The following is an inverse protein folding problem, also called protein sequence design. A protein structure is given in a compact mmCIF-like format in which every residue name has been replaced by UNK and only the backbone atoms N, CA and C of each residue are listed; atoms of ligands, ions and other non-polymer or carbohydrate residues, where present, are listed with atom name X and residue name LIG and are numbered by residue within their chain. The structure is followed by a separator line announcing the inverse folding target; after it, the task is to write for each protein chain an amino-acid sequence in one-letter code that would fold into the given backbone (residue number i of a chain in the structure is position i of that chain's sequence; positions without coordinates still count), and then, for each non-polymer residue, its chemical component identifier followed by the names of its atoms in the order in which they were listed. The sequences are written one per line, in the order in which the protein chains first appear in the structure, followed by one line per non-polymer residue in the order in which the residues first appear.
data_IF_850717598717
#
_entry.id   IF_850717598717
#
_cell.length_a   1.000
_cell.length_b   1.000
_cell.length_c   1.000
_cell.angle_alpha   90.00
_cell.angle_beta   90.00
_cell.angle_gamma   90.00
#
_symmetry.space_group_name_H-M   'P 1'
#
loop_
_entity.id
_entity.type
_entity.pdbx_description
1 polymer ?
#
# COMPACT_ATOMS: atom_id res chain seq x y z
N UNK A 1 10.53 -10.13 -19.14
CA UNK A 1 9.81 -10.75 -18.44
C UNK A 1 9.00 -10.66 -17.39
N UNK A 2 10.13 -10.89 -16.07
CA UNK A 2 9.82 -11.44 -15.07
C UNK A 2 9.57 -9.87 -14.47
N UNK A 3 10.17 -8.89 -14.69
CA UNK A 3 10.81 -7.70 -14.22
C UNK A 3 9.45 -6.99 -15.00
N UNK A 4 8.90 -7.21 -15.76
CA UNK A 4 7.40 -6.29 -16.91
C UNK A 4 6.33 -6.60 -16.05
N UNK A 5 6.37 -8.16 -15.69
CA UNK A 5 5.46 -8.66 -14.84
C UNK A 5 4.89 -7.91 -13.71
N UNK A 6 6.47 -7.63 -12.76
CA UNK A 6 6.43 -7.10 -12.03
C UNK A 6 6.02 -5.64 -11.61
N UNK A 7 6.04 -5.11 -12.85
CA UNK A 7 5.37 -3.74 -12.99
C UNK A 7 4.49 -3.41 -13.19
N UNK A 8 4.22 -4.38 -13.95
CA UNK A 8 2.33 -3.96 -14.54
C UNK A 8 1.30 -4.56 -13.40
N UNK A 9 2.43 -5.24 -12.37
CA UNK A 9 1.53 -5.60 -10.89
C UNK A 9 1.05 -4.78 -10.22
N UNK A 10 2.67 -3.39 -9.81
CA UNK A 10 2.56 -2.55 -9.32
C UNK A 10 1.91 -1.07 -9.86
N UNK A 11 1.67 -0.98 -11.08
CA UNK A 11 0.89 -0.09 -11.87
C UNK A 11 -0.53 -0.72 -11.89
N UNK A 12 -1.32 -1.74 -11.04
CA UNK A 12 -2.02 -2.31 -11.38
C UNK A 12 -2.65 -1.90 -9.60
N UNK A 13 -1.85 -2.20 -8.59
CA UNK A 13 -1.57 -1.90 -7.21
C UNK A 13 -2.18 -0.08 -7.59
N UNK A 14 -1.14 -0.13 -7.70
CA UNK A 14 -1.41 1.38 -7.82
C UNK A 14 -1.99 2.02 -8.15
N UNK A 15 -3.43 1.38 -9.49
CA UNK A 15 -4.74 2.23 -10.18
C UNK A 15 -5.73 1.57 -8.72
N UNK A 16 -5.27 0.53 -8.01
CA UNK A 16 -6.58 0.45 -6.95
C UNK A 16 -6.44 1.24 -5.93
N UNK A 17 -4.94 2.10 -5.53
CA UNK A 17 -4.73 2.98 -4.63
C UNK A 17 -5.98 4.40 -5.28
N UNK A 18 -5.27 4.84 -5.94
CA UNK A 18 -5.58 5.95 -6.57
C UNK A 18 -7.65 5.76 -6.63
N UNK A 19 -7.75 4.32 -7.58
CA UNK A 19 -9.25 4.43 -7.77
C UNK A 19 -10.24 4.27 -6.49
N UNK A 20 -9.32 3.99 -4.91
CA UNK A 20 -10.31 3.44 -4.06
C UNK A 20 -10.49 4.84 -3.12
N UNK A 21 -9.00 5.53 -2.95
CA UNK A 21 -9.06 7.51 -2.93
C UNK A 21 -10.66 7.96 -3.37
N UNK A 22 -10.22 7.87 -4.61
CA UNK A 22 -11.21 8.54 -5.73
C UNK A 22 -12.84 8.02 -5.12
N UNK A 23 -12.81 6.67 -5.20
CA UNK A 23 -14.09 6.19 -4.70
C UNK A 23 -14.97 6.87 -3.37
N UNK A 24 -14.09 6.71 -2.38
CA UNK A 24 -13.68 7.11 -0.86
C UNK A 24 -14.46 8.57 -0.96
N UNK A 25 -13.93 9.44 -2.16
CA UNK A 25 -14.60 10.72 -1.67
C UNK A 25 -15.81 11.22 -2.42
N UNK A 26 -16.35 10.64 -3.64
CA UNK A 26 -17.27 9.90 -3.97
C UNK A 26 -18.23 9.73 -2.85
N UNK A 27 -18.00 8.91 -2.60
CA UNK A 27 -19.06 8.13 -1.55
C UNK A 27 -19.15 9.06 -0.31
N UNK A 28 -18.50 9.62 0.25
CA UNK A 28 -18.77 10.22 1.27
C UNK A 28 -19.73 11.24 1.25
N UNK A 29 -20.01 12.01 -0.13
CA UNK A 29 -21.31 13.05 -0.61
C UNK A 29 -22.44 11.95 -0.29
N UNK A 30 -22.55 10.29 -0.32
CA UNK A 30 -24.40 9.47 -0.01
C UNK A 30 -24.29 10.08 1.60
N UNK A 31 -23.27 10.20 2.52
CA UNK A 31 -23.38 10.76 3.64
C UNK A 31 -24.62 11.71 4.11
N UNK A 32 -25.34 12.60 3.48
CA UNK A 32 -26.11 13.56 3.02
C UNK A 32 -27.89 12.56 3.05
N UNK A 33 -27.44 11.58 2.05
CA UNK A 33 -28.83 10.98 2.11
C UNK A 33 -29.32 9.69 2.78
N UNK A 34 -28.06 9.23 3.49
CA UNK A 34 -28.08 7.97 3.84
C UNK A 34 -27.76 7.54 5.37
N UNK A 35 -26.88 8.65 5.66
CA UNK A 35 -26.52 9.03 7.07
C UNK A 35 -25.40 8.32 7.88
N UNK A 36 -25.46 8.04 8.66
CA UNK A 36 -24.13 7.25 9.10
C UNK A 36 -24.12 5.91 8.46
N UNK A 37 -25.24 4.85 7.86
CA UNK A 37 -25.44 4.49 7.22
C UNK A 37 -24.17 4.13 5.74
N UNK A 38 -24.11 5.26 5.30
CA UNK A 38 -23.28 5.46 4.03
C UNK A 38 -21.76 5.34 4.21
N UNK A 39 -21.60 5.43 5.68
CA UNK A 39 -20.24 5.36 6.04
C UNK A 39 -19.76 3.57 5.81
N UNK A 40 -20.53 2.79 5.44
CA UNK A 40 -19.86 1.33 5.28
C UNK A 40 -19.19 1.54 3.91
N UNK A 41 -19.09 1.92 2.86
CA UNK A 41 -19.22 1.78 1.31
C UNK A 41 -17.39 3.00 1.61
N UNK A 42 -17.27 4.16 2.19
CA UNK A 42 -16.06 4.56 1.77
C UNK A 42 -14.82 4.16 2.99
N UNK A 43 -15.27 3.35 4.17
CA UNK A 43 -15.02 2.12 4.82
C UNK A 43 -13.95 1.16 4.38
N UNK A 44 -15.08 0.69 3.40
CA UNK A 44 -14.61 -0.46 2.81
C UNK A 44 -13.11 -0.29 1.65
N UNK A 45 -13.33 1.11 0.84
CA UNK A 45 -12.38 1.21 -0.02
C UNK A 45 -11.38 1.98 0.40
N UNK A 46 -11.42 2.27 1.67
CA UNK A 46 -9.71 2.40 2.70
C UNK A 46 -9.19 1.16 2.83
N UNK A 47 -10.09 0.18 3.21
CA UNK A 47 -9.60 -1.40 3.46
C UNK A 47 -9.09 -2.33 2.02
N UNK A 48 -9.63 -1.54 1.13
CA UNK A 48 -8.90 -2.02 -0.24
C UNK A 48 -7.70 -1.22 -0.47
N UNK A 49 -7.54 -0.03 -0.31
CA UNK A 49 -6.18 0.91 -0.70
C UNK A 49 -5.07 0.12 0.22
N UNK A 50 -5.93 0.35 1.44
CA UNK A 50 -4.89 -0.25 2.46
C UNK A 50 -3.77 -1.70 2.21
N UNK A 51 -5.10 -2.17 1.89
CA UNK A 51 -4.20 -3.61 1.55
C UNK A 51 -3.65 -3.61 0.08
N UNK A 52 -4.18 -3.01 -0.88
CA UNK A 52 -2.97 -2.77 -1.84
C UNK A 52 -1.38 -1.49 -1.97
N UNK A 53 -1.69 -0.76 -0.61
CA UNK A 53 -0.44 -0.54 -0.31
C UNK A 53 0.20 -1.28 0.36
N UNK A 54 -0.25 -1.84 0.94
CA UNK A 54 1.00 -3.55 1.84
C UNK A 54 1.73 -4.16 0.67
N UNK A 55 0.88 -4.59 -0.22
CA UNK A 55 0.74 -5.49 -1.11
C UNK A 55 2.01 -4.56 -2.28
N UNK A 56 1.87 -3.81 -2.21
CA UNK A 56 2.73 -2.60 -3.48
C UNK A 56 4.40 -2.01 -2.88
N UNK A 57 4.04 -2.02 -1.05
CA UNK A 57 5.31 -2.08 -0.66
C UNK A 57 6.21 -3.60 -0.19
N UNK A 58 5.22 -4.69 -0.25
CA UNK A 58 6.40 -5.58 -0.23
C UNK A 58 6.56 -6.39 -1.69
N UNK A 59 6.29 -5.33 -2.69
CA UNK A 59 6.76 -6.13 -4.23
C UNK A 59 7.99 -5.10 -4.41
N UNK A 60 8.33 -3.86 -4.10
CA UNK A 60 8.87 -2.73 -3.70
C UNK A 60 10.31 -3.41 -2.87
N UNK A 61 9.82 -3.64 -1.88
CA UNK A 61 11.29 -4.36 -1.00
C UNK A 61 11.74 -5.64 -1.16
N UNK A 62 11.08 -6.48 -2.13
CA UNK A 62 11.55 -7.27 -2.47
C UNK A 62 12.55 -7.00 -3.66
N UNK A 63 12.05 -5.97 -4.52
CA UNK A 63 13.20 -5.71 -5.63
C UNK A 63 14.18 -5.17 -5.19
N UNK A 64 14.08 -4.39 -4.17
CA UNK A 64 15.04 -3.27 -3.46
C UNK A 64 16.29 -4.68 -3.01
N UNK A 65 15.77 -5.36 -2.43
CA UNK A 65 16.82 -6.18 -1.43
C UNK A 65 17.09 -7.22 -2.49
N UNK A 66 16.68 -7.30 -3.79
CA UNK A 66 17.39 -8.42 -4.77
C UNK A 66 18.70 -7.14 -5.12
N UNK A 67 18.01 -6.32 -5.35
CA UNK A 67 19.31 -5.42 -6.57
C UNK A 67 20.19 -4.79 -5.25
N UNK A 68 20.25 -4.59 -4.05
CA UNK A 68 20.88 -4.22 -3.58
C UNK A 68 22.23 -5.70 -3.05
N UNK A 69 21.56 -7.23 -2.99
CA UNK A 69 22.31 -8.16 -3.26
C UNK A 69 23.12 -8.56 -4.15
N UNK A 70 22.85 -7.88 -5.54
CA UNK A 70 23.33 -8.52 -7.13
C UNK A 70 24.75 -7.04 -6.43
N UNK A 71 24.21 -6.19 -6.45
CA UNK A 71 25.40 -5.21 -6.15
C UNK A 71 26.41 -5.68 -5.44
N UNK A 72 26.24 -6.51 -3.85
CA UNK A 72 27.43 -6.76 -2.93
C UNK A 72 28.26 -8.31 -3.64
N UNK A 73 27.11 -9.22 -4.04
CA UNK A 73 27.80 -10.02 -4.79
C UNK A 73 28.81 -10.33 -5.64
N UNK A 74 28.69 -8.75 -6.70
CA UNK A 74 29.23 -8.21 -7.54
C UNK A 74 30.85 -7.98 -7.10
N UNK A 75 30.36 -7.14 -5.80
CA UNK A 75 31.63 -7.17 -5.41
C UNK A 75 32.33 -7.65 -4.87
N UNK A 76 32.07 -8.92 -4.31
CA UNK A 76 32.87 -9.75 -3.56
C UNK A 76 33.28 -10.82 -4.51
N UNK A 77 33.17 -10.73 -5.91
CA UNK A 77 33.24 -11.79 -6.76
C UNK A 77 32.34 -13.17 -6.39
N UNK A 78 31.92 -13.17 -5.78
CA UNK A 78 30.79 -14.57 -5.33
C UNK A 78 29.49 -14.65 -6.34
N UNK A 79 29.50 -15.57 -7.13
CA UNK A 79 28.13 -16.62 -7.68
C UNK A 79 27.20 -15.92 -6.69
N UNK A 80 26.14 -15.27 -7.28
CA UNK A 80 25.12 -14.73 -7.08
C UNK A 80 23.92 -15.60 -5.98
N UNK A 81 24.32 -15.97 -5.05
CA UNK A 81 23.53 -16.88 -4.15
C UNK A 81 22.34 -16.27 -3.30
N UNK A 82 21.04 -16.80 -3.55
CA UNK A 82 19.76 -16.20 -3.03
C UNK A 82 19.31 -16.82 -1.52
N UNK A 83 20.40 -16.76 -0.49
CA UNK A 83 19.74 -17.22 0.65
C UNK A 83 18.80 -16.30 1.64
N UNK A 84 18.00 -16.04 2.11
CA UNK A 84 17.18 -14.75 2.91
C UNK A 84 17.76 -14.77 4.63
N UNK A 85 18.37 -14.12 5.43
CA UNK A 85 18.66 -13.99 6.61
C UNK A 85 17.14 -13.11 6.63
N UNK A 86 16.31 -13.93 7.49
CA UNK A 86 14.85 -13.70 7.81
C UNK A 86 14.43 -12.51 8.98
N UNK A 87 15.54 -12.52 9.73
CA UNK A 87 15.47 -11.60 11.07
C UNK A 87 15.05 -9.96 10.67
N UNK A 88 15.95 -9.66 9.84
CA UNK A 88 15.50 -7.91 9.99
C UNK A 88 13.94 -7.56 8.92
N UNK A 89 13.52 -8.48 8.42
CA UNK A 89 12.56 -8.30 7.44
C UNK A 89 11.27 -8.16 8.64
N UNK A 90 10.76 -8.82 9.09
CA UNK A 90 9.71 -9.03 9.93
C UNK A 90 10.01 -7.73 10.95
N UNK A 91 11.19 -7.16 11.49
CA UNK A 91 10.38 -5.75 11.99
C UNK A 91 10.36 -4.58 11.12
N UNK A 92 10.88 -4.43 10.19
CA UNK A 92 10.52 -3.32 8.99
C UNK A 92 9.41 -3.67 8.22
N UNK A 93 8.67 -4.75 8.09
CA UNK A 93 7.24 -5.11 7.60
C UNK A 93 6.27 -4.62 8.82
N UNK A 94 6.80 -4.61 10.40
CA UNK A 94 5.99 -4.06 11.28
C UNK A 94 5.85 -2.22 11.17
N UNK A 95 6.81 -1.83 11.20
CA UNK A 95 6.81 -0.33 10.88
C UNK A 95 6.26 0.21 9.71
N UNK A 96 6.69 -0.38 8.49
CA UNK A 96 6.17 -0.30 7.40
C UNK A 96 4.50 -0.42 7.34
N UNK A 97 3.92 -1.45 7.83
CA UNK A 97 2.71 -1.75 7.99
C UNK A 97 1.70 -0.67 8.87
N UNK A 98 2.68 0.40 9.91
CA UNK A 98 2.25 1.02 10.99
C UNK A 98 2.21 2.79 9.95
N UNK A 99 2.69 3.09 8.75
CA UNK A 99 2.52 3.58 8.35
C UNK A 99 2.07 3.71 7.41
N UNK A 100 0.92 2.72 6.66
CA UNK A 100 0.00 2.56 6.17
C UNK A 100 -1.54 2.72 7.26
N UNK A 101 -1.57 2.61 8.07
CA UNK A 101 -2.28 2.58 9.02
C UNK A 101 -2.24 3.67 9.06
N UNK A 102 -1.58 4.43 10.02
CA UNK A 102 -1.66 5.88 10.18
C UNK A 102 -1.94 6.92 8.64
N UNK A 103 -2.14 6.19 7.50
CA UNK A 103 -2.57 7.20 6.46
C UNK A 103 -3.78 6.85 6.50
N UNK A 104 -4.13 5.62 6.66
CA UNK A 104 -5.52 5.51 6.60
C UNK A 104 -6.50 6.23 7.75
N UNK A 105 -5.74 6.65 9.14
CA UNK A 105 -6.38 7.29 9.91
C UNK A 105 -6.47 8.84 9.65
N UNK A 106 -5.72 9.29 9.66
CA UNK A 106 -5.32 10.59 8.19
C UNK A 106 -6.51 10.93 7.39
N UNK A 107 -6.56 9.78 6.30
CA UNK A 107 -7.25 9.70 5.57
C UNK A 107 -9.00 9.73 6.22
N UNK A 108 -9.11 8.82 6.66
CA UNK A 108 -10.75 8.57 7.62
C UNK A 108 -11.28 10.13 8.38
N UNK A 109 -9.89 11.19 8.96
CA UNK A 109 -10.20 11.68 9.63
C UNK A 109 -10.58 13.42 8.35
N UNK A 110 -9.55 13.04 8.05
CA UNK A 110 -10.01 14.21 6.51
C UNK A 110 -11.46 14.07 6.27
N UNK A 111 -11.92 12.81 5.93
CA UNK A 111 -12.86 12.49 5.64
C UNK A 111 -13.91 12.94 6.37
N UNK A 112 -13.75 12.74 7.61
CA UNK A 112 -14.97 13.20 8.72
C UNK A 112 -14.76 14.95 8.64
N UNK A 113 -14.11 15.38 8.46
CA UNK A 113 -14.12 17.24 8.57
C UNK A 113 -14.60 17.35 7.25
N UNK A 114 -14.51 16.69 6.13
CA UNK A 114 -15.10 16.88 4.95
C UNK A 114 -16.42 17.01 5.45
N UNK A 115 -16.99 15.46 5.79
CA UNK A 115 -18.57 15.67 6.61
C UNK A 115 -18.91 16.70 7.46
N UNK A 116 -18.00 17.45 8.47
CA UNK A 116 -18.45 18.35 9.34
C UNK A 116 -18.89 19.66 8.79
N UNK A 117 -18.47 20.05 7.58
CA UNK A 117 -18.47 20.93 6.80
C UNK A 117 -19.70 21.34 6.11
N UNK A 118 -20.81 19.98 5.40
CA UNK A 118 -21.57 20.03 5.17
C UNK A 118 -23.06 20.02 5.49
#
# INVERSE_FOLDING_TARGET
MKREVTIAKMNQLMLFIIGSFVLTLITASLFKYWGDFSLILPVTFIVIMVNAAIKLQKIQDKENLKTYKKILDYMDNREVRNDPKTQNRKRMNLEKSSLAIVGALIEFFLMYGVLSVF
#
